data_IF_052775704187
#
_entry.id   IF_052775704187
#
_cell.length_a   1.000
_cell.length_b   1.000
_cell.length_c   1.000
_cell.angle_alpha   90.00
_cell.angle_beta   90.00
_cell.angle_gamma   90.00
#
_symmetry.space_group_name_H-M   'P 1'
#
loop_
_entity.id
_entity.type
_entity.pdbx_description
1 polymer ?
#
# COMPACT_ATOMS: atom_id res chain seq x y z
N UNK A 1 9.65 1.01 -22.95
CA UNK A 1 8.39 1.42 -22.29
C UNK A 1 7.63 1.80 -20.67
N UNK A 2 8.72 0.88 -20.10
CA UNK A 2 9.01 1.12 -18.48
C UNK A 2 10.06 1.19 -18.52
N UNK A 3 10.46 2.09 -17.36
CA UNK A 3 11.20 2.40 -16.28
C UNK A 3 11.35 1.48 -15.70
N UNK A 4 12.63 1.21 -15.20
CA UNK A 4 13.01 -0.08 -13.87
C UNK A 4 12.53 0.75 -12.38
N UNK A 5 12.00 -0.34 -11.75
CA UNK A 5 11.90 0.21 -10.46
C UNK A 5 10.68 1.40 -9.88
N UNK A 6 9.60 1.87 -10.99
CA UNK A 6 9.09 2.54 -11.16
C UNK A 6 7.40 2.72 -11.70
N UNK A 7 7.20 2.25 -10.04
CA UNK A 7 5.34 2.08 -10.12
C UNK A 7 4.62 3.43 -11.48
N UNK A 8 5.29 4.38 -10.84
CA UNK A 8 4.84 6.12 -11.83
C UNK A 8 4.53 5.59 -13.32
N UNK A 9 5.95 5.14 -13.29
CA UNK A 9 5.68 4.77 -15.12
C UNK A 9 5.07 3.85 -15.91
N UNK A 10 5.44 3.21 -14.90
CA UNK A 10 4.31 2.13 -15.37
C UNK A 10 2.64 2.41 -15.72
N UNK A 11 2.04 3.19 -14.73
CA UNK A 11 0.74 3.59 -14.69
C UNK A 11 0.85 4.62 -15.70
N UNK A 12 1.29 5.90 -15.80
CA UNK A 12 1.97 6.51 -17.06
C UNK A 12 1.62 6.14 -17.97
N UNK A 13 2.23 4.74 -18.67
CA UNK A 13 2.42 4.50 -20.08
C UNK A 13 1.17 3.94 -20.02
N UNK A 14 0.28 2.82 -18.91
CA UNK A 14 -0.86 2.23 -18.98
C UNK A 14 -2.18 3.15 -19.26
N UNK A 15 -1.96 4.04 -18.32
CA UNK A 15 -3.63 4.80 -17.74
C UNK A 15 -3.36 5.92 -18.00
N UNK A 16 -2.35 6.53 -18.69
CA UNK A 16 -2.29 7.81 -18.55
C UNK A 16 -3.28 8.76 -19.81
N UNK A 17 -3.48 8.35 -20.80
CA UNK A 17 -4.52 8.61 -21.71
C UNK A 17 -5.29 7.96 -21.85
N UNK A 18 -5.64 6.82 -22.22
CA UNK A 18 -6.29 6.19 -22.68
C UNK A 18 -7.98 5.80 -22.00
N UNK A 19 -7.85 6.25 -20.66
CA UNK A 19 -9.18 6.36 -19.90
C UNK A 19 -9.98 7.92 -20.32
N UNK A 20 -9.54 9.01 -21.13
CA UNK A 20 -10.22 9.86 -21.91
C UNK A 20 -10.52 9.97 -23.47
N UNK A 21 -10.36 8.73 -23.49
CA UNK A 21 -10.46 8.41 -25.08
C UNK A 21 -12.32 8.48 -25.65
N UNK A 22 -12.59 9.61 -26.32
CA UNK A 22 -13.90 10.19 -26.55
C UNK A 22 -14.72 9.10 -27.18
N UNK A 23 -14.00 7.96 -27.57
CA UNK A 23 -14.42 7.06 -28.84
C UNK A 23 -14.68 5.88 -27.42
N UNK A 24 -14.51 5.95 -26.14
CA UNK A 24 -14.63 4.88 -25.12
C UNK A 24 -16.08 5.43 -24.18
N UNK A 25 -17.18 5.03 -24.15
CA UNK A 25 -18.11 5.31 -23.38
C UNK A 25 -17.26 5.12 -21.52
N UNK A 26 -16.75 4.44 -21.52
CA UNK A 26 -15.72 3.57 -19.91
C UNK A 26 -14.69 2.98 -20.30
N UNK A 27 -13.89 2.57 -19.26
CA UNK A 27 -12.36 1.96 -19.56
C UNK A 27 -12.49 1.23 -18.19
N UNK A 28 -12.17 -0.07 -17.59
CA UNK A 28 -11.70 -0.14 -16.34
C UNK A 28 -10.48 -0.92 -16.82
N UNK A 29 -9.15 -1.20 -15.88
CA UNK A 29 -8.17 -1.49 -16.03
C UNK A 29 -8.59 -2.67 -14.55
N UNK A 30 -8.80 -3.98 -15.34
CA UNK A 30 -9.52 -5.22 -14.51
C UNK A 30 -7.70 -5.76 -13.18
N UNK A 31 -7.00 -6.02 -14.21
CA UNK A 31 -5.88 -6.51 -13.69
C UNK A 31 -4.73 -6.32 -14.39
N UNK A 32 -3.52 -6.45 -14.10
CA UNK A 32 -2.49 -6.25 -14.67
C UNK A 32 -1.22 -7.93 -14.36
N UNK A 33 -0.57 -8.61 -15.59
CA UNK A 33 0.21 -9.33 -15.54
C UNK A 33 1.64 -8.78 -15.29
N UNK A 34 2.15 -9.03 -13.81
CA UNK A 34 3.57 -8.07 -13.83
C UNK A 34 4.78 -9.68 -14.33
N UNK A 35 5.64 -9.26 -15.26
CA UNK A 35 6.81 -9.91 -15.58
C UNK A 35 7.32 -10.58 -14.31
N UNK A 36 8.14 -11.71 -13.91
CA UNK A 36 9.49 -11.62 -12.76
C UNK A 36 10.20 -10.68 -13.50
N UNK A 37 10.93 -10.19 -14.65
CA UNK A 37 11.92 -9.69 -15.28
C UNK A 37 12.01 -7.96 -14.42
N UNK A 38 10.70 -7.66 -14.59
CA UNK A 38 9.95 -6.61 -14.40
C UNK A 38 9.93 -5.83 -12.84
N UNK A 39 9.20 -7.51 -11.99
CA UNK A 39 9.12 -7.11 -10.53
C UNK A 39 10.33 -7.09 -9.91
N UNK A 40 11.23 -7.98 -10.44
CA UNK A 40 12.99 -8.00 -9.59
C UNK A 40 13.55 -6.61 -9.52
N UNK A 41 13.00 -5.79 -10.56
CA UNK A 41 13.75 -4.42 -10.43
C UNK A 41 13.48 -3.55 -9.27
N UNK A 42 12.55 -3.85 -8.35
CA UNK A 42 12.11 -3.39 -7.39
C UNK A 42 12.30 -3.90 -5.74
N UNK A 43 12.73 -3.41 -5.05
CA UNK A 43 13.26 -3.54 -3.78
C UNK A 43 11.45 -4.31 -2.98
N UNK A 44 10.42 -4.10 -3.29
CA UNK A 44 9.17 -4.73 -2.66
C UNK A 44 9.11 -4.48 -1.30
N UNK A 45 8.40 -5.34 -0.57
CA UNK A 45 8.23 -5.03 1.13
C UNK A 45 9.79 -5.02 1.72
N UNK A 46 9.20 -3.68 2.88
CA UNK A 46 10.84 -4.15 3.44
C UNK A 46 11.65 -5.41 4.43
N UNK A 47 10.38 -5.60 4.65
CA UNK A 47 9.98 -7.07 5.48
C UNK A 47 9.61 -8.08 5.04
N UNK A 48 8.15 -7.71 4.68
CA UNK A 48 7.27 -8.49 4.51
C UNK A 48 6.99 -9.53 5.40
N UNK A 49 5.58 -10.32 5.79
CA UNK A 49 4.68 -10.92 6.74
C UNK A 49 5.61 -11.46 7.59
N UNK A 50 6.31 -12.77 7.02
CA UNK A 50 7.40 -13.35 7.65
C UNK A 50 8.44 -12.98 8.76
N UNK A 51 8.99 -11.92 8.41
CA UNK A 51 10.03 -11.11 9.15
C UNK A 51 9.55 -10.26 9.80
N UNK A 52 8.24 -9.58 9.97
CA UNK A 52 7.44 -8.85 10.55
C UNK A 52 6.79 -9.58 11.62
N UNK A 53 6.74 -10.53 11.61
CA UNK A 53 6.17 -11.76 12.34
C UNK A 53 6.84 -12.41 13.57
N UNK A 54 8.35 -12.07 12.89
CA UNK A 54 9.25 -13.10 13.79
C UNK A 54 9.76 -11.95 14.39
N UNK A 55 10.21 -10.51 14.36
CA UNK A 55 10.93 -9.05 14.82
C UNK A 55 9.87 -9.00 15.91
N UNK A 56 8.18 -9.32 16.04
CA UNK A 56 7.37 -9.09 16.74
C UNK A 56 6.71 -9.82 17.90
N UNK A 57 7.70 -11.23 17.31
CA UNK A 57 7.35 -12.57 18.35
C UNK A 57 5.55 -12.59 18.33
N UNK A 58 5.07 -13.18 17.11
CA UNK A 58 3.55 -12.81 17.55
C UNK A 58 3.19 -14.27 16.12
N UNK A 59 2.77 -15.38 16.61
CA UNK A 59 2.41 -16.29 15.38
C UNK A 59 1.03 -16.86 15.92
N UNK A 60 0.15 -17.53 14.89
CA UNK A 60 -0.99 -18.70 15.03
C UNK A 60 -2.02 -17.70 14.91
N UNK A 61 -2.03 -16.16 15.02
CA UNK A 61 -3.29 -15.31 14.95
C UNK A 61 -3.18 -14.39 14.12
N UNK A 62 -3.93 -13.44 14.00
CA UNK A 62 -4.23 -12.12 13.26
C UNK A 62 -3.66 -11.29 14.53
N UNK A 63 -3.09 -9.89 13.78
CA UNK A 63 -2.36 -8.65 14.80
C UNK A 63 -3.80 -7.65 14.62
N UNK A 64 -4.13 -7.37 16.43
CA UNK A 64 -5.41 -6.30 16.76
C UNK A 64 -4.60 -4.69 16.48
N UNK A 65 -5.16 -3.85 15.72
CA UNK A 65 -4.98 -2.83 15.46
C UNK A 65 -5.99 -1.95 16.16
N UNK A 66 -6.32 0.00 16.68
CA UNK A 66 -6.68 0.09 17.03
C UNK A 66 -6.33 1.62 16.30
N UNK A 67 -7.45 2.81 15.28
CA UNK A 67 -6.99 3.75 14.82
C UNK A 67 -7.58 4.86 15.99
N UNK A 68 -7.32 5.40 16.57
CA UNK A 68 -7.77 6.74 17.67
C UNK A 68 -8.53 7.83 17.01
N UNK A 69 -9.24 8.12 18.27
CA UNK A 69 -10.36 8.73 17.51
C UNK A 69 -10.62 9.92 18.53
N UNK A 70 -11.09 11.13 18.16
CA UNK A 70 -11.60 11.54 16.84
C UNK A 70 -10.04 11.66 15.88
N UNK A 71 -10.23 11.93 14.42
CA UNK A 71 -9.26 11.50 13.71
C UNK A 71 -8.68 12.90 13.69
N UNK A 72 -8.97 14.24 14.43
CA UNK A 72 -8.47 15.37 14.37
C UNK A 72 -8.87 15.84 15.84
N UNK A 73 -7.76 17.08 16.40
CA UNK A 73 -8.17 17.84 17.52
C UNK A 73 -8.03 17.02 18.95
N UNK A 74 -7.11 16.10 19.00
CA UNK A 74 -6.79 16.11 20.03
C UNK A 74 -5.27 16.29 20.35
N UNK A 75 -4.54 16.80 21.54
CA UNK A 75 -3.65 17.15 22.05
C UNK A 75 -2.90 16.24 22.12
N UNK A 76 -1.32 16.09 21.92
CA UNK A 76 -0.40 14.88 21.85
C UNK A 76 -0.51 13.91 23.34
N UNK A 77 -0.73 14.44 24.34
CA UNK A 77 -0.92 14.57 25.78
C UNK A 77 -2.42 13.12 25.52
N UNK A 78 -3.42 13.72 24.79
CA UNK A 78 -4.55 13.07 25.20
C UNK A 78 -4.98 11.65 23.90
N UNK A 79 -3.95 11.33 22.92
CA UNK A 79 -3.68 11.50 22.32
C UNK A 79 -2.86 10.01 22.54
N UNK A 80 -1.77 10.23 23.30
CA UNK A 80 -0.93 9.55 23.79
C UNK A 80 -1.41 8.41 24.77
N UNK A 81 -2.62 9.04 25.74
CA UNK A 81 -3.47 8.36 26.86
C UNK A 81 -4.27 7.51 26.15
N UNK A 82 -5.17 7.85 24.66
CA UNK A 82 -5.84 7.00 23.85
C UNK A 82 -4.96 5.94 23.46
N UNK A 83 -3.69 6.04 22.84
CA UNK A 83 -3.15 4.67 22.67
C UNK A 83 -2.55 3.94 24.04
N UNK A 84 -2.21 4.58 25.15
CA UNK A 84 -1.89 3.58 25.88
C UNK A 84 -3.03 2.89 26.79
N UNK A 85 -3.71 3.51 26.60
CA UNK A 85 -5.43 2.58 27.14
C UNK A 85 -5.67 1.46 26.08
N UNK A 86 -5.16 1.66 24.86
CA UNK A 86 -5.45 0.91 23.88
C UNK A 86 -4.42 -0.43 23.62
N UNK A 87 -3.36 -0.23 24.51
CA UNK A 87 -2.35 -1.59 23.84
C UNK A 87 -2.25 -2.61 25.42
#
# INVERSE_FOLDING_TARGET
LFEEGSVTNMFTSIVGNVFGFKALRALRLEDLRIPPTYSKTFQGPPHGIQVERDKLNKYGRPFLGCTIKPKLGLSAKNYGRACYECL
#
